data_IF_143822700747
#
_entry.id   IF_143822700747
#
_cell.length_a   1.000
_cell.length_b   1.000
_cell.length_c   1.000
_cell.angle_alpha   90.00
_cell.angle_beta   90.00
_cell.angle_gamma   90.00
#
_symmetry.space_group_name_H-M   'P 1'
#
loop_
_entity.id
_entity.type
_entity.pdbx_description
1 polymer ?
#
# COMPACT_ATOMS: atom_id res chain seq x y z
N UNK A 1 -21.52 0.34 -36.37
CA UNK A 1 -19.53 -0.05 -35.63
C UNK A 1 -20.52 -2.03 -35.80
N UNK A 2 -19.51 -2.70 -36.36
CA UNK A 2 -19.27 -4.17 -36.67
C UNK A 2 -20.34 -5.04 -35.11
N UNK A 3 -20.78 -6.06 -35.25
CA UNK A 3 -21.75 -6.77 -34.16
C UNK A 3 -20.17 -7.65 -34.10
N UNK A 4 -20.18 -7.96 -32.52
CA UNK A 4 -19.30 -9.20 -32.17
C UNK A 4 -19.92 -10.74 -32.55
N UNK A 5 -19.02 -11.48 -33.00
CA UNK A 5 -19.41 -12.39 -33.55
C UNK A 5 -19.86 -13.81 -32.38
N UNK A 6 -20.85 -14.63 -32.32
CA UNK A 6 -20.72 -15.85 -31.46
C UNK A 6 -19.92 -16.96 -32.07
N UNK A 7 -19.94 -17.50 -31.33
CA UNK A 7 -18.71 -18.39 -31.35
C UNK A 7 -19.13 -19.59 -32.34
N UNK A 8 -20.20 -20.07 -32.89
CA UNK A 8 -20.80 -20.65 -34.02
C UNK A 8 -20.53 -20.32 -35.52
N UNK A 9 -20.37 -18.54 -34.79
CA UNK A 9 -20.26 -17.46 -36.07
C UNK A 9 -18.80 -17.84 -36.73
N UNK A 10 -18.36 -18.20 -35.80
CA UNK A 10 -16.61 -17.60 -35.46
C UNK A 10 -16.09 -19.31 -36.29
N UNK A 11 -16.90 -19.75 -35.92
CA UNK A 11 -16.48 -21.36 -36.43
C UNK A 11 -16.83 -21.82 -38.17
N UNK A 12 -17.69 -21.19 -38.47
CA UNK A 12 -18.43 -20.88 -39.46
C UNK A 12 -17.69 -20.41 -40.07
N UNK A 13 -16.72 -19.06 -39.86
CA UNK A 13 -16.15 -17.96 -40.90
C UNK A 13 -15.10 -19.43 -41.27
N UNK A 14 -14.25 -20.03 -40.43
CA UNK A 14 -12.79 -20.36 -40.36
C UNK A 14 -13.12 -21.23 -41.59
N UNK A 15 -14.33 -22.27 -41.13
CA UNK A 15 -14.59 -23.55 -42.09
C UNK A 15 -14.97 -22.96 -43.49
N UNK A 16 -15.71 -22.10 -43.90
CA UNK A 16 -15.97 -21.39 -45.33
C UNK A 16 -14.69 -20.49 -45.82
N UNK A 17 -13.48 -20.11 -44.91
CA UNK A 17 -12.22 -19.66 -45.23
C UNK A 17 -11.48 -20.65 -46.03
N UNK A 18 -11.31 -21.55 -45.13
CA UNK A 18 -10.81 -23.03 -45.73
C UNK A 18 -10.98 -23.75 -47.08
N UNK A 19 -12.42 -23.71 -46.90
CA UNK A 19 -13.35 -24.57 -48.07
C UNK A 19 -13.34 -23.76 -49.36
N UNK A 20 -13.63 -22.47 -49.34
CA UNK A 20 -13.63 -21.78 -50.45
C UNK A 20 -13.18 -20.45 -50.40
N UNK A 21 -12.28 -20.10 -49.62
CA UNK A 21 -11.33 -18.66 -49.66
C UNK A 21 -12.44 -17.97 -49.02
N UNK A 22 -11.56 -16.82 -49.62
CA UNK A 22 -11.42 -15.00 -48.74
C UNK A 22 -12.85 -14.51 -49.38
N UNK A 23 -12.88 -14.79 -50.85
CA UNK A 23 -14.31 -13.84 -51.03
C UNK A 23 -15.55 -14.47 -50.79
N UNK A 24 -15.33 -15.94 -50.89
CA UNK A 24 -17.28 -15.99 -49.94
C UNK A 24 -17.38 -16.07 -48.67
N UNK A 25 -16.10 -16.03 -47.52
CA UNK A 25 -15.80 -15.75 -46.30
C UNK A 25 -16.61 -14.28 -45.98
N UNK A 26 -15.98 -13.32 -47.16
CA UNK A 26 -16.70 -11.89 -46.55
C UNK A 26 -17.96 -11.53 -46.86
N UNK A 27 -18.62 -12.16 -47.77
CA UNK A 27 -20.03 -12.07 -48.47
C UNK A 27 -20.71 -12.53 -46.81
N UNK A 28 -20.38 -13.90 -46.59
CA UNK A 28 -21.27 -14.74 -45.93
C UNK A 28 -20.83 -13.52 -44.27
N UNK A 29 -20.15 -13.06 -44.14
CA UNK A 29 -19.82 -11.68 -43.06
C UNK A 29 -20.74 -10.78 -42.95
N UNK A 30 -20.76 -9.92 -44.42
CA UNK A 30 -21.51 -9.29 -44.99
C UNK A 30 -23.04 -9.60 -44.63
N UNK A 31 -23.56 -10.73 -44.68
CA UNK A 31 -24.79 -11.23 -44.54
C UNK A 31 -24.96 -11.36 -42.86
N UNK A 32 -24.24 -12.04 -41.94
CA UNK A 32 -24.43 -12.10 -40.56
C UNK A 32 -24.44 -10.73 -39.93
N UNK A 33 -23.74 -10.05 -40.51
CA UNK A 33 -23.43 -8.64 -39.91
C UNK A 33 -23.05 -7.69 -40.96
N UNK A 34 -24.64 -6.54 -41.47
CA UNK A 34 -24.43 -5.97 -42.54
C UNK A 34 -23.90 -4.58 -42.29
N UNK A 35 -23.33 -4.33 -41.25
CA UNK A 35 -23.08 -3.25 -40.77
C UNK A 35 -21.18 -2.96 -41.16
N UNK A 36 -20.96 -4.72 -41.73
CA UNK A 36 -19.47 -4.77 -42.33
C UNK A 36 -19.52 -4.47 -43.64
N UNK A 37 -20.56 -3.96 -44.21
CA UNK A 37 -20.64 -3.24 -45.71
C UNK A 37 -20.41 -2.17 -46.06
N UNK A 38 -19.71 -1.13 -44.61
CA UNK A 38 -19.41 0.11 -44.54
C UNK A 38 -18.41 0.08 -43.97
N UNK A 39 -17.20 -1.06 -44.21
CA UNK A 39 -16.03 -1.21 -43.46
C UNK A 39 -15.46 -0.99 -44.68
N UNK A 40 -14.00 -0.46 -44.44
CA UNK A 40 -12.96 -0.91 -45.48
C UNK A 40 -12.39 -2.15 -45.79
N UNK A 41 -12.61 -2.67 -46.77
CA UNK A 41 -11.54 -3.77 -46.88
C UNK A 41 -10.75 -4.51 -46.50
N UNK A 42 -10.12 -3.29 -46.65
CA UNK A 42 -8.57 -3.64 -45.48
C UNK A 42 -8.88 -3.53 -43.76
N UNK A 43 -9.81 -3.43 -43.49
CA UNK A 43 -10.45 -3.55 -42.11
C UNK A 43 -10.93 -4.77 -41.88
N UNK A 44 -11.18 -5.26 -42.75
CA UNK A 44 -12.46 -6.81 -42.77
C UNK A 44 -11.27 -8.07 -43.26
N UNK A 45 -10.24 -7.34 -44.20
CA UNK A 45 -9.35 -8.87 -44.42
C UNK A 45 -8.18 -9.09 -42.74
N UNK A 46 -7.98 -7.93 -42.44
CA UNK A 46 -7.58 -7.73 -41.10
C UNK A 46 -8.72 -9.05 -39.97
N UNK A 47 -9.56 -8.22 -39.57
CA UNK A 47 -10.42 -9.13 -38.67
C UNK A 47 -10.84 -10.76 -39.24
N UNK A 48 -10.55 -10.53 -40.44
CA UNK A 48 -10.60 -12.69 -41.06
C UNK A 48 -9.26 -13.11 -40.23
N UNK A 49 -8.01 -12.36 -41.27
CA UNK A 49 -6.85 -13.15 -40.79
C UNK A 49 -6.53 -13.16 -39.43
N UNK A 50 -7.22 -12.52 -38.46
CA UNK A 50 -7.29 -12.15 -37.33
C UNK A 50 -7.64 -13.64 -36.57
N UNK A 51 -9.01 -13.94 -37.07
CA UNK A 51 -10.14 -15.19 -36.71
C UNK A 51 -9.31 -16.36 -37.08
N UNK A 52 -9.10 -16.56 -38.31
CA UNK A 52 -7.97 -17.86 -38.68
C UNK A 52 -6.95 -17.75 -37.53
N UNK A 53 -6.01 -17.00 -37.60
CA UNK A 53 -4.90 -17.57 -36.61
C UNK A 53 -5.28 -17.35 -35.41
N UNK A 54 -5.83 -17.25 -34.70
CA UNK A 54 -6.33 -17.68 -33.23
C UNK A 54 -6.88 -19.10 -33.17
N UNK A 55 -8.07 -19.39 -34.48
CA UNK A 55 -8.44 -20.73 -34.51
C UNK A 55 -7.08 -22.09 -34.73
N UNK A 56 -6.13 -21.33 -35.89
CA UNK A 56 -4.93 -22.35 -35.64
C UNK A 56 -3.85 -22.44 -35.17
N UNK A 57 -3.81 -21.53 -33.98
CA UNK A 57 -3.33 -21.48 -32.95
C UNK A 57 -4.17 -22.54 -31.44
N UNK A 58 -5.03 -22.53 -31.52
CA UNK A 58 -5.63 -23.66 -30.35
C UNK A 58 -6.70 -22.26 -29.39
N UNK A 59 -6.48 -20.98 -29.91
CA UNK A 59 -7.09 -19.36 -28.90
C UNK A 59 -8.46 -19.34 -29.09
N UNK A 60 -9.05 -20.14 -29.52
CA UNK A 60 -10.36 -20.06 -29.86
C UNK A 60 -11.04 -19.09 -28.82
N UNK A 61 -11.08 -19.21 -27.40
CA UNK A 61 -11.68 -18.64 -26.32
C UNK A 61 -10.93 -17.39 -26.25
N UNK A 62 -10.19 -16.75 -26.67
CA UNK A 62 -9.85 -15.35 -26.90
C UNK A 62 -10.72 -14.71 -27.85
N UNK A 63 -11.32 -15.17 -28.84
CA UNK A 63 -12.15 -14.68 -29.49
C UNK A 63 -13.64 -14.22 -29.18
N UNK A 64 -13.76 -15.18 -28.09
CA UNK A 64 -14.97 -14.87 -26.97
C UNK A 64 -14.82 -14.04 -26.16
N UNK A 65 -14.05 -14.15 -25.45
CA UNK A 65 -13.66 -13.31 -23.78
C UNK A 65 -13.07 -12.39 -24.46
N UNK A 66 -12.66 -10.96 -24.53
CA UNK A 66 -11.91 -10.09 -24.01
C UNK A 66 -11.04 -10.42 -22.88
N UNK A 67 -11.80 -11.06 -21.79
CA UNK A 67 -11.01 -11.32 -20.54
C UNK A 67 -10.44 -12.51 -20.49
N UNK A 68 -9.53 -12.69 -21.91
CA UNK A 68 -8.45 -13.94 -21.73
C UNK A 68 -7.78 -13.80 -20.48
N UNK A 69 -7.16 -14.86 -19.85
CA UNK A 69 -6.16 -14.88 -18.95
C UNK A 69 -4.94 -14.87 -18.73
N UNK A 70 -4.32 -13.93 -19.65
CA UNK A 70 -3.63 -13.67 -20.56
C UNK A 70 -3.40 -11.95 -20.53
N UNK A 71 -3.93 -11.62 -19.89
CA UNK A 71 -3.67 -9.75 -19.87
C UNK A 71 -2.55 -9.68 -18.60
N UNK A 72 -1.68 -9.26 -19.04
CA UNK A 72 -0.99 -8.97 -17.91
C UNK A 72 -1.57 -7.54 -17.10
N UNK A 73 -1.56 -7.86 -15.78
CA UNK A 73 -1.86 -6.68 -14.31
C UNK A 73 -1.86 -5.45 -15.10
N UNK A 74 -2.44 -4.02 -15.29
CA UNK A 74 -1.87 -3.00 -15.09
C UNK A 74 -2.13 -2.60 -16.55
N UNK A 75 -2.92 -3.82 -17.24
CA UNK A 75 -2.49 -3.25 -18.84
C UNK A 75 -3.62 -2.13 -19.47
N UNK A 76 -4.27 -1.31 -18.42
CA UNK A 76 -5.41 -0.47 -18.62
C UNK A 76 -4.57 0.93 -18.01
N UNK A 77 -5.32 2.17 -19.08
CA UNK A 77 -4.92 3.56 -18.15
C UNK A 77 -5.36 4.26 -16.87
N UNK A 78 -4.03 4.02 -16.01
CA UNK A 78 -4.80 4.61 -14.62
C UNK A 78 -5.90 5.78 -14.74
N UNK A 79 -6.81 4.92 -14.10
CA UNK A 79 -7.52 6.43 -13.48
C UNK A 79 -6.92 7.39 -13.14
N UNK A 80 -7.16 8.66 -13.76
CA UNK A 80 -7.00 10.11 -13.23
C UNK A 80 -6.93 10.11 -11.47
N UNK A 81 -5.95 10.40 -10.64
CA UNK A 81 -6.62 11.10 -9.40
C UNK A 81 -7.11 12.19 -9.82
N UNK A 82 -8.09 12.02 -8.91
CA UNK A 82 -8.99 13.66 -9.11
C UNK A 82 -8.33 14.52 -7.41
N UNK A 83 -7.45 15.61 -7.99
CA UNK A 83 -7.04 16.38 -7.01
C UNK A 83 -8.22 17.11 -6.68
N UNK A 84 -8.24 17.06 -5.12
CA UNK A 84 -9.14 18.00 -4.16
C UNK A 84 -8.89 18.82 -4.29
N UNK A 85 -8.84 19.67 -4.68
CA UNK A 85 -8.76 21.69 -4.88
C UNK A 85 -9.15 22.29 -3.33
N UNK A 86 -8.51 22.16 -2.22
CA UNK A 86 -8.20 22.44 -0.89
C UNK A 86 -8.89 24.15 -0.50
N UNK A 87 -9.53 24.78 -1.83
CA UNK A 87 -9.36 26.20 -1.77
C UNK A 87 -10.99 26.40 -2.71
N UNK A 88 -11.52 25.34 -2.72
CA UNK A 88 -13.11 25.72 -3.49
C UNK A 88 -14.12 25.72 -2.27
N UNK A 89 -13.72 25.57 -0.82
CA UNK A 89 -14.63 26.20 0.18
C UNK A 89 -14.48 27.37 0.66
N UNK A 90 -15.92 28.03 0.98
CA UNK A 90 -15.57 28.96 1.90
C UNK A 90 -15.36 29.01 3.45
N UNK A 91 -15.29 29.94 3.91
CA UNK A 91 -14.93 29.86 5.58
C UNK A 91 -15.64 29.26 6.14
N UNK A 92 -17.57 29.83 5.40
CA UNK A 92 -19.12 29.07 6.05
C UNK A 92 -18.86 27.28 6.15
N UNK A 93 -18.84 27.37 4.91
CA UNK A 93 -18.84 26.08 4.22
C UNK A 93 -17.74 25.03 5.03
N UNK A 94 -16.34 25.78 5.64
CA UNK A 94 -15.32 24.84 6.36
C UNK A 94 -15.87 24.95 7.61
N UNK A 95 -16.71 26.06 8.92
CA UNK A 95 -17.25 25.83 9.71
C UNK A 95 -18.62 24.66 10.05
N UNK A 96 -19.11 24.65 9.15
CA UNK A 96 -20.17 23.58 8.82
C UNK A 96 -19.60 21.88 9.05
N UNK A 97 -18.96 21.88 7.65
CA UNK A 97 -17.90 20.63 7.97
C UNK A 97 -17.54 19.92 9.18
N UNK A 98 -16.57 21.16 9.97
CA UNK A 98 -16.03 21.02 11.18
C UNK A 98 -17.37 20.57 12.30
N UNK A 99 -18.11 21.61 11.92
CA UNK A 99 -19.52 21.32 13.25
C UNK A 99 -20.05 19.56 12.96
N UNK A 100 -20.44 19.22 11.66
CA UNK A 100 -20.99 18.04 11.37
C UNK A 100 -19.51 16.83 11.56
N UNK A 101 -18.17 17.23 11.39
CA UNK A 101 -17.42 16.23 11.48
C UNK A 101 -17.25 15.72 13.64
N UNK A 102 -17.66 17.06 14.18
CA UNK A 102 -17.74 16.77 15.63
C UNK A 102 -18.77 16.21 15.89
N UNK A 103 -20.01 15.62 15.36
CA UNK A 103 -21.08 14.97 15.80
C UNK A 103 -21.02 13.71 15.18
N UNK A 104 -19.97 13.51 13.86
CA UNK A 104 -20.35 11.76 13.39
C UNK A 104 -19.01 11.46 13.77
N UNK A 105 -18.07 12.19 15.10
CA UNK A 105 -16.57 11.68 15.84
C UNK A 105 -17.47 11.53 17.16
N UNK A 106 -18.50 11.67 17.84
CA UNK A 106 -19.31 11.86 19.61
C UNK A 106 -19.19 10.26 19.43
N UNK A 107 -19.46 9.64 18.61
CA UNK A 107 -19.89 8.19 18.85
C UNK A 107 -19.15 7.13 18.49
N UNK A 108 -17.52 7.64 18.02
CA UNK A 108 -16.54 7.20 17.85
C UNK A 108 -16.11 6.56 19.16
N UNK A 109 -15.38 5.33 19.24
CA UNK A 109 -14.57 4.74 19.89
C UNK A 109 -13.23 5.80 20.27
N UNK A 110 -13.07 5.44 21.53
CA UNK A 110 -11.89 6.56 21.87
C UNK A 110 -10.43 6.14 21.19
N UNK A 111 -9.92 4.99 21.04
CA UNK A 111 -9.54 4.06 19.73
C UNK A 111 -9.35 5.04 18.50
N UNK A 112 -10.45 4.95 18.16
CA UNK A 112 -10.43 5.60 16.82
C UNK A 112 -10.48 6.56 16.85
N UNK A 113 -10.71 7.66 17.23
CA UNK A 113 -10.37 8.87 17.67
C UNK A 113 -8.65 9.25 18.02
N UNK A 114 -8.10 8.11 18.85
CA UNK A 114 -6.60 8.35 18.35
C UNK A 114 -5.91 7.94 17.67
N UNK A 115 -6.54 7.21 17.14
CA UNK A 115 -5.75 6.78 15.33
C UNK A 115 -5.85 7.86 14.32
N UNK A 116 -6.60 8.60 14.75
CA UNK A 116 -7.09 9.52 13.42
C UNK A 116 -6.63 10.97 13.50
N UNK A 117 -6.31 11.20 15.40
CA UNK A 117 -5.80 12.14 16.12
C UNK A 117 -4.20 12.19 15.24
N UNK A 118 -3.75 11.02 15.24
CA UNK A 118 -2.23 10.55 15.20
C UNK A 118 -2.10 10.95 13.68
N UNK A 119 -2.45 10.64 12.76
CA UNK A 119 -2.27 10.83 11.69
C UNK A 119 -2.42 12.62 10.80
N UNK A 120 -3.04 13.42 11.95
CA UNK A 120 -3.40 14.73 11.51
C UNK A 120 -2.24 15.27 11.76
N UNK A 121 -1.37 16.03 11.24
CA UNK A 121 -0.18 17.27 11.66
C UNK A 121 -1.08 18.59 11.94
N UNK A 122 -1.54 18.16 13.08
CA UNK A 122 -2.09 19.44 13.92
C UNK A 122 -1.66 18.97 15.70
N UNK A 123 -1.37 20.53 16.24
CA UNK A 123 -1.12 20.29 17.57
C UNK A 123 -2.22 19.85 18.24
N UNK A 124 -1.39 19.47 19.29
CA UNK A 124 -2.15 18.46 20.50
C UNK A 124 -2.93 18.65 20.97
N UNK A 125 -3.34 20.32 21.38
CA UNK A 125 -4.45 20.84 21.93
C UNK A 125 -5.49 21.25 21.36
N UNK A 126 -5.26 21.34 19.77
CA UNK A 126 -6.30 21.45 18.90
C UNK A 126 -7.00 20.25 18.46
N UNK A 127 -6.20 19.31 18.58
CA UNK A 127 -6.65 17.87 18.38
C UNK A 127 -7.30 17.22 18.91
N UNK A 128 -7.19 17.84 20.53
CA UNK A 128 -7.63 17.11 21.56
C UNK A 128 -9.08 17.33 21.86
N UNK A 129 -9.55 18.73 21.17
CA UNK A 129 -10.48 19.43 21.35
C UNK A 129 -11.71 19.33 20.35
N UNK A 130 -10.81 18.87 19.02
CA UNK A 130 -11.76 18.08 17.51
C UNK A 130 -12.21 16.87 18.19
N UNK A 131 -11.34 16.54 18.79
CA UNK A 131 -11.50 14.83 18.65
C UNK A 131 -12.46 14.42 20.15
N UNK A 132 -12.39 15.81 20.78
CA UNK A 132 -13.18 15.45 22.36
C UNK A 132 -12.47 14.45 23.48
N UNK A 133 -11.53 14.38 23.27
CA UNK A 133 -10.16 13.15 24.44
C UNK A 133 -9.34 14.48 25.04
N UNK A 134 -8.92 13.65 26.07
CA UNK A 134 -7.87 14.57 27.15
C UNK A 134 -6.56 14.68 26.12
N UNK A 135 -5.77 15.63 25.79
CA UNK A 135 -4.63 16.15 25.55
C UNK A 135 -3.48 15.39 25.52
N UNK A 136 -3.35 14.77 26.91
CA UNK A 136 -2.45 13.74 26.87
C UNK A 136 -2.54 12.01 26.46
N UNK A 137 -3.91 11.88 26.13
CA UNK A 137 -3.93 10.95 25.55
C UNK A 137 -3.60 11.18 24.05
N UNK A 138 -4.12 12.42 22.94
CA UNK A 138 -3.46 12.60 21.89
C UNK A 138 -2.13 12.71 22.22
N UNK A 139 -1.48 13.10 23.05
CA UNK A 139 0.44 13.34 23.02
C UNK A 139 0.91 11.66 22.80
N UNK A 140 0.42 10.78 23.45
CA UNK A 140 0.70 9.38 24.12
C UNK A 140 0.57 8.39 22.73
N UNK A 141 -0.36 8.96 22.17
CA UNK A 141 -1.07 8.22 20.67
C UNK A 141 -0.01 8.53 19.57
N UNK A 142 0.26 10.15 19.45
CA UNK A 142 1.45 10.54 18.56
C UNK A 142 2.86 10.35 18.75
N UNK A 143 3.54 10.40 19.77
CA UNK A 143 4.91 9.65 20.44
C UNK A 143 4.81 8.86 19.92
N UNK A 144 5.79 8.51 18.99
CA UNK A 144 6.60 7.68 18.35
C UNK A 144 7.20 7.00 19.25
N UNK A 145 7.38 5.67 19.24
CA UNK A 145 8.03 4.78 20.01
C UNK A 145 9.67 5.10 19.59
N UNK A 146 10.46 6.00 20.44
CA UNK A 146 11.71 6.59 19.90
C UNK A 146 12.60 5.02 19.97
N UNK A 147 12.69 5.10 18.92
CA UNK A 147 13.64 3.45 18.81
C UNK A 147 15.02 3.86 19.75
N UNK A 148 15.53 3.21 20.28
CA UNK A 148 16.49 3.87 21.61
C UNK A 148 17.29 3.37 20.53
N UNK A 149 18.37 4.88 20.03
CA UNK A 149 19.71 4.81 19.53
C UNK A 149 20.96 3.95 20.09
N UNK A 150 21.10 2.80 19.49
CA UNK A 150 22.27 1.91 20.30
C UNK A 150 23.47 2.98 20.48
N UNK A 151 23.94 3.03 21.93
CA UNK A 151 25.13 3.59 21.93
C UNK A 151 26.24 3.02 21.89
N UNK A 152 27.26 3.60 21.26
CA UNK A 152 28.37 3.21 20.88
C UNK A 152 29.34 1.93 22.32
N UNK A 153 28.68 2.03 23.34
CA UNK A 153 29.52 1.27 24.24
C UNK A 153 28.67 0.27 25.01
N UNK A 154 27.71 0.20 24.60
CA UNK A 154 26.58 -0.60 24.34
C UNK A 154 26.69 -2.18 25.09
N UNK A 155 27.41 -3.17 23.61
CA UNK A 155 28.20 -4.09 23.74
C UNK A 155 29.23 -4.43 24.77
N UNK A 156 30.22 -3.02 24.97
CA UNK A 156 30.83 -3.48 25.87
C UNK A 156 29.95 -3.63 27.71
N UNK A 157 29.17 -2.61 27.52
CA UNK A 157 28.53 -2.70 29.10
C UNK A 157 27.80 -3.92 29.35
N UNK A 158 26.89 -4.46 28.25
CA UNK A 158 26.23 -5.66 28.44
C UNK A 158 27.52 -6.92 28.77
N UNK A 159 28.33 -6.83 27.63
CA UNK A 159 29.26 -7.95 28.52
C UNK A 159 30.09 -7.80 29.24
N UNK A 160 30.93 -6.58 29.90
CA UNK A 160 31.20 -6.39 31.20
C UNK A 160 29.62 -7.10 32.52
N UNK A 161 28.59 -6.59 31.82
CA UNK A 161 27.78 -6.67 33.04
C UNK A 161 27.15 -8.60 33.19
N UNK A 162 27.82 -9.36 32.08
CA UNK A 162 27.38 -10.36 32.16
C UNK A 162 28.61 -11.56 32.67
N UNK A 163 29.87 -10.68 32.35
CA UNK A 163 31.00 -11.50 32.36
C UNK A 163 30.83 -11.11 34.53
N UNK A 164 30.42 -10.33 35.00
CA UNK A 164 30.30 -9.97 36.12
C UNK A 164 29.37 -10.76 37.21
N UNK A 165 28.49 -11.24 36.44
CA UNK A 165 26.83 -12.13 36.81
C UNK A 165 25.96 -10.89 37.62
N UNK A 166 26.24 -9.82 36.82
CA UNK A 166 25.46 -8.58 37.46
C UNK A 166 25.45 -8.25 38.86
N UNK A 167 26.57 -8.71 39.77
CA UNK A 167 27.27 -8.35 40.70
C UNK A 167 27.50 -7.03 41.28
N UNK A 168 28.32 -6.24 40.02
CA UNK A 168 28.99 -4.93 40.12
C UNK A 168 27.78 -3.85 40.04
N UNK A 169 27.79 -3.05 41.10
CA UNK A 169 26.74 -1.59 40.49
C UNK A 169 27.58 -0.47 39.51
N UNK A 170 27.05 0.45 39.27
CA UNK A 170 27.28 1.21 38.16
C UNK A 170 28.86 1.93 38.81
N UNK A 171 29.86 1.96 39.81
CA UNK A 171 30.70 2.48 40.77
C UNK A 171 31.89 1.10 39.84
N UNK A 172 31.49 0.34 40.33
CA UNK A 172 32.65 -1.18 40.46
C UNK A 172 32.76 -1.74 38.57
N UNK A 173 31.62 -1.89 37.97
CA UNK A 173 31.62 -1.63 36.71
C UNK A 173 32.05 -0.55 35.90
N UNK A 174 32.79 0.51 36.66
CA UNK A 174 32.45 1.85 35.79
C UNK A 174 34.49 1.57 36.12
N UNK A 175 35.03 1.20 37.21
CA UNK A 175 36.32 0.82 37.11
C UNK A 175 36.97 -0.41 36.15
N UNK A 176 35.86 -1.62 36.11
CA UNK A 176 36.29 -3.24 35.66
C UNK A 176 36.17 -2.77 33.91
N UNK A 177 35.36 -1.94 33.58
CA UNK A 177 35.65 -1.52 32.14
C UNK A 177 36.63 -0.45 31.61
N UNK A 178 37.05 0.49 32.69
CA UNK A 178 37.91 1.10 32.83
C UNK A 178 39.54 0.23 32.56
N UNK A 179 39.91 -0.56 33.35
CA UNK A 179 40.80 -1.96 33.79
C UNK A 179 40.90 -2.54 32.30
N UNK A 180 39.49 -3.20 31.63
CA UNK A 180 39.88 -4.44 31.41
C UNK A 180 39.74 -3.74 29.33
N UNK A 181 39.08 -2.53 29.38
CA UNK A 181 39.11 -2.48 28.00
C UNK A 181 39.56 -0.89 27.73
N UNK A 182 40.04 -0.52 28.65
CA UNK A 182 40.70 1.05 28.50
C UNK A 182 39.79 1.87 27.96
N UNK A 183 38.37 1.94 28.62
CA UNK A 183 37.85 3.02 28.21
C UNK A 183 36.59 3.55 29.40
N UNK A 184 37.22 4.85 29.93
CA UNK A 184 36.57 5.61 31.09
C UNK A 184 35.24 6.07 30.59
N UNK A 185 34.25 5.42 31.42
CA UNK A 185 32.52 5.60 31.58
C UNK A 185 32.17 6.17 33.01
N UNK A 186 31.75 7.64 32.64
CA UNK A 186 31.57 8.17 34.02
C UNK A 186 30.16 7.51 35.22
N UNK A 187 30.46 6.99 36.21
CA UNK A 187 29.26 5.99 37.10
C UNK A 187 27.86 6.49 36.89
N UNK A 188 28.22 7.88 36.77
CA UNK A 188 26.34 9.20 36.35
C UNK A 188 25.89 8.21 35.11
N UNK A 189 26.86 8.32 34.24
CA UNK A 189 26.42 7.83 33.10
C UNK A 189 26.02 6.40 32.68
N UNK A 190 27.14 5.79 33.13
CA UNK A 190 26.69 3.99 32.86
C UNK A 190 25.41 3.54 33.75
N UNK A 191 24.98 4.62 35.23
CA UNK A 191 24.00 4.31 35.67
C UNK A 191 22.55 4.05 34.61
N UNK A 192 22.46 5.55 33.65
CA UNK A 192 21.78 5.65 32.69
C UNK A 192 21.74 4.61 31.32
N UNK A 193 23.08 4.21 31.54
CA UNK A 193 22.80 3.42 29.93
C UNK A 193 22.15 1.92 30.75
N UNK A 194 22.68 1.37 32.16
CA UNK A 194 21.98 0.45 32.84
C UNK A 194 20.78 0.14 32.96
N UNK A 195 20.09 1.25 33.44
CA UNK A 195 18.35 1.31 32.99
C UNK A 195 18.61 1.10 32.08
N UNK A 196 18.56 1.88 30.84
CA UNK A 196 18.19 1.79 29.50
C UNK A 196 18.07 0.52 28.77
N UNK A 197 18.95 -0.40 29.55
CA UNK A 197 19.31 -1.59 28.49
C UNK A 197 19.02 -2.74 29.74
N UNK A 198 17.86 -2.14 30.87
CA UNK A 198 16.89 -2.85 31.69
C UNK A 198 18.38 -4.05 32.51
N UNK A 199 19.35 -3.36 33.09
CA UNK A 199 20.28 -4.37 33.66
C UNK A 199 20.44 -4.18 34.85
N UNK A 200 20.00 -5.22 35.84
CA UNK A 200 19.40 -4.50 37.50
C UNK A 200 20.44 -5.81 37.82
N UNK A 201 21.12 -4.42 38.54
CA UNK A 201 22.05 -5.71 40.35
C UNK A 201 21.80 -5.94 40.64
N UNK A 202 22.02 -7.33 41.12
CA UNK A 202 21.65 -8.38 42.38
C UNK A 202 21.78 -7.76 43.25
N UNK A 203 22.75 -7.49 44.04
CA UNK A 203 23.05 -6.89 45.28
C UNK A 203 22.24 -5.57 45.86
N UNK A 204 21.59 -5.07 44.92
CA UNK A 204 20.31 -4.74 45.99
C UNK A 204 19.36 -5.62 45.74
N UNK A 205 18.80 -6.65 46.52
CA UNK A 205 17.93 -6.58 47.00
C UNK A 205 18.19 -6.82 48.12
#
# INVERSE_FOLDING_TARGET
MSRHFKKDEFDMIYKIYNEFGLKKTINYINDISPDTNFITRSQLLRRIKKIIRYYNNGMQDQLLDKKGSNRKPGSGRPKKQIEHDRNEFTKEELIEIAKRYYEINKNKSKSAKLSEAKTLNIPYSKSAKIFNVCRQAVAKSKTRVIKVKEHKNDAIIKKSFLDNEGRYGRLRLSAYISMKYNIYIHPRTLGRHLKRLNLVCKIRK
#
